data_IF_956467523202
#
_entry.id   IF_956467523202
#
_cell.length_a   1.000
_cell.length_b   1.000
_cell.length_c   1.000
_cell.angle_alpha   90.00
_cell.angle_beta   90.00
_cell.angle_gamma   90.00
#
_symmetry.space_group_name_H-M   'P 1'
#
loop_
_entity.id
_entity.type
_entity.pdbx_description
1 polymer ?
#
# COMPACT_ATOMS: atom_id res chain seq x y z
N UNK A 1 -6.76 35.45 -25.86
CA UNK A 1 -8.43 35.11 -25.11
C UNK A 1 -7.98 33.93 -24.26
N UNK A 2 -8.06 34.29 -22.86
CA UNK A 2 -9.19 35.05 -22.56
C UNK A 2 -8.77 35.42 -20.72
N UNK A 3 -8.76 37.05 -20.50
CA UNK A 3 -7.88 37.44 -19.92
C UNK A 3 -9.41 37.16 -17.78
N UNK A 4 -8.80 36.37 -17.30
CA UNK A 4 -9.27 36.35 -16.06
C UNK A 4 -9.28 37.37 -14.90
N UNK A 5 -10.67 37.78 -14.43
CA UNK A 5 -10.39 38.91 -13.36
C UNK A 5 -9.76 38.56 -12.19
N UNK A 6 -9.15 38.97 -11.89
CA UNK A 6 -8.01 39.23 -10.11
C UNK A 6 -9.20 40.32 -9.75
N UNK A 7 -10.06 39.42 -8.59
CA UNK A 7 -11.00 40.40 -7.57
C UNK A 7 -9.95 40.46 -6.31
N UNK A 8 -9.94 41.70 -5.73
CA UNK A 8 -8.89 42.41 -4.41
C UNK A 8 -10.00 41.88 -3.70
N UNK A 9 -8.98 41.34 -2.97
CA UNK A 9 -9.56 40.30 -1.70
C UNK A 9 -8.51 41.35 -0.49
N UNK A 10 -9.61 42.05 0.26
CA UNK A 10 -8.82 42.73 1.60
C UNK A 10 -8.11 42.36 2.41
N UNK A 11 -7.11 42.74 2.76
CA UNK A 11 -6.33 42.62 4.02
C UNK A 11 -7.22 42.78 5.57
N UNK A 12 -7.60 41.43 5.61
CA UNK A 12 -8.25 41.26 6.80
C UNK A 12 -7.34 40.91 7.65
N UNK A 13 -7.04 42.24 9.14
CA UNK A 13 -6.34 41.60 10.09
C UNK A 13 -6.25 40.57 10.45
N UNK A 14 -5.20 39.38 10.86
CA UNK A 14 -4.81 38.52 11.95
C UNK A 14 -4.67 38.89 12.97
N UNK A 15 -5.76 38.80 14.06
CA UNK A 15 -6.29 39.06 15.71
C UNK A 15 -6.92 37.98 15.85
N UNK A 16 -5.81 36.89 16.75
CA UNK A 16 -6.16 36.31 17.66
C UNK A 16 -7.55 35.26 17.90
N UNK A 17 -6.78 33.63 17.71
CA UNK A 17 -7.50 32.74 18.90
C UNK A 17 -6.15 31.83 18.91
N UNK A 18 -4.96 31.85 19.35
CA UNK A 18 -4.44 30.66 19.67
C UNK A 18 -4.92 29.43 20.37
N UNK A 19 -5.42 28.66 19.46
CA UNK A 19 -6.54 27.39 20.27
C UNK A 19 -4.98 26.60 19.90
N UNK A 20 -4.17 26.20 20.64
CA UNK A 20 -3.25 25.26 20.55
C UNK A 20 -3.44 23.55 20.65
N UNK A 21 -3.54 23.33 19.67
CA UNK A 21 -3.83 21.65 19.48
C UNK A 21 -2.58 21.12 20.34
N UNK A 22 -2.52 19.76 21.12
CA UNK A 22 -1.42 19.04 21.48
C UNK A 22 -0.55 18.92 20.40
N UNK A 23 -0.06 19.82 19.69
CA UNK A 23 0.89 19.69 18.71
C UNK A 23 2.18 18.33 19.43
N UNK A 24 2.41 17.51 18.31
CA UNK A 24 3.09 16.55 18.97
C UNK A 24 4.49 17.08 18.93
N UNK A 25 5.11 17.73 20.40
CA UNK A 25 6.13 18.56 20.43
C UNK A 25 7.83 18.40 19.43
N UNK A 26 7.70 17.22 19.00
CA UNK A 26 8.56 16.81 18.22
C UNK A 26 8.30 17.20 17.23
N UNK A 27 6.86 17.99 16.38
CA UNK A 27 7.18 18.58 15.01
C UNK A 27 7.43 19.68 15.11
N UNK A 28 6.96 20.64 16.28
CA UNK A 28 7.63 22.25 16.42
C UNK A 28 9.29 22.61 16.04
N UNK A 29 10.16 21.20 16.80
CA UNK A 29 11.79 21.72 16.24
C UNK A 29 11.99 21.88 14.72
N UNK A 30 11.05 21.29 13.92
CA UNK A 30 11.31 21.71 12.26
C UNK A 30 10.56 22.97 11.65
N UNK A 31 11.27 23.67 10.84
CA UNK A 31 10.69 24.89 9.99
C UNK A 31 9.63 24.43 9.65
N UNK A 32 9.26 25.55 9.37
CA UNK A 32 7.65 25.67 8.91
C UNK A 32 7.97 25.48 7.10
N UNK A 33 6.76 25.17 6.26
CA UNK A 33 7.22 24.39 5.33
C UNK A 33 7.26 22.62 5.04
N UNK A 34 8.06 22.79 3.54
CA UNK A 34 8.70 21.09 3.72
C UNK A 34 9.29 20.51 4.86
N UNK A 35 10.00 20.79 5.68
CA UNK A 35 10.81 20.00 6.99
C UNK A 35 9.24 19.77 7.47
N UNK A 36 8.72 20.25 7.89
CA UNK A 36 7.27 20.17 9.07
C UNK A 36 6.40 19.28 8.29
N UNK A 37 6.49 19.06 6.94
CA UNK A 37 5.19 18.00 5.95
C UNK A 37 6.31 16.65 6.29
N UNK A 38 7.71 16.57 5.73
CA UNK A 38 8.40 15.71 5.90
C UNK A 38 8.13 14.78 7.20
N UNK A 39 8.57 15.80 8.13
CA UNK A 39 8.54 15.08 9.72
C UNK A 39 7.29 14.49 10.11
N UNK A 40 6.23 15.45 9.69
CA UNK A 40 4.73 14.82 9.38
C UNK A 40 4.72 13.39 8.85
N UNK A 41 5.06 13.82 8.11
CA UNK A 41 4.87 12.13 7.44
C UNK A 41 5.36 10.57 7.57
N UNK A 42 7.04 10.95 8.52
CA UNK A 42 7.94 9.97 9.42
C UNK A 42 6.68 9.78 10.28
N UNK A 43 6.42 10.62 11.23
CA UNK A 43 5.66 10.28 12.33
C UNK A 43 4.73 9.95 12.18
N UNK A 44 3.68 10.65 11.22
CA UNK A 44 2.16 10.01 11.13
C UNK A 44 2.45 8.68 10.33
N UNK A 45 2.05 7.34 10.49
CA UNK A 45 1.89 6.10 8.77
C UNK A 45 0.40 6.73 8.44
N UNK A 46 -0.49 7.13 9.05
CA UNK A 46 -1.79 7.58 8.48
C UNK A 46 -1.58 8.67 7.25
N UNK A 47 -0.46 9.65 7.27
CA UNK A 47 -0.15 10.16 6.51
C UNK A 47 0.96 10.42 5.76
N UNK A 48 1.36 9.08 5.54
CA UNK A 48 2.48 8.40 4.47
C UNK A 48 1.67 7.94 2.99
N UNK A 49 1.13 9.42 2.93
CA UNK A 49 0.70 9.54 1.37
C UNK A 49 1.74 10.15 0.58
N UNK A 50 1.89 9.65 -0.70
CA UNK A 50 2.79 10.42 -1.33
C UNK A 50 2.46 10.69 -2.83
N UNK A 51 2.65 11.64 -3.53
CA UNK A 51 2.08 11.58 -4.93
C UNK A 51 2.98 10.67 -5.84
N UNK A 52 2.31 9.57 -6.73
CA UNK A 52 2.71 9.31 -7.41
C UNK A 52 3.07 9.71 -9.06
N UNK A 53 2.94 10.78 -9.34
CA UNK A 53 2.99 11.71 -10.59
C UNK A 53 2.57 10.82 -11.68
N UNK A 54 1.43 10.45 -11.37
CA UNK A 54 1.23 8.90 -12.74
C UNK A 54 1.15 9.71 -13.99
N UNK A 55 0.40 10.88 -14.29
CA UNK A 55 0.60 11.69 -15.59
C UNK A 55 1.88 12.31 -16.15
N UNK A 56 2.95 12.35 -15.31
CA UNK A 56 4.34 12.77 -15.86
C UNK A 56 5.09 11.26 -16.19
N UNK A 57 4.88 10.54 -15.37
CA UNK A 57 5.82 9.10 -15.46
C UNK A 57 5.36 8.49 -16.86
N UNK A 58 3.65 8.26 -16.88
CA UNK A 58 3.66 8.06 -18.54
C UNK A 58 3.77 8.72 -19.70
N UNK A 59 4.18 10.08 -19.16
CA UNK A 59 4.38 11.01 -20.64
C UNK A 59 6.18 10.59 -20.61
N UNK A 60 6.67 9.86 -19.59
CA UNK A 60 8.55 10.16 -19.37
C UNK A 60 8.36 8.22 -20.29
N UNK A 61 7.16 7.91 -20.11
CA UNK A 61 7.56 6.06 -20.69
C UNK A 61 7.30 6.51 -22.15
N UNK A 62 6.42 7.58 -22.80
CA UNK A 62 5.79 7.45 -24.01
C UNK A 62 6.94 8.19 -24.78
N UNK A 63 8.06 8.91 -24.03
CA UNK A 63 9.00 9.75 -25.11
C UNK A 63 9.76 8.79 -24.83
N UNK A 64 10.23 8.05 -24.02
CA UNK A 64 10.97 6.80 -23.73
C UNK A 64 10.58 5.53 -25.26
N UNK A 65 9.37 5.55 -25.32
CA UNK A 65 8.72 4.73 -26.75
C UNK A 65 8.88 5.26 -27.89
N UNK A 66 8.37 6.75 -28.41
CA UNK A 66 9.07 7.26 -29.51
C UNK A 66 10.60 6.84 -29.58
N UNK A 67 11.25 7.16 -28.71
CA UNK A 67 12.56 7.42 -28.89
C UNK A 67 13.10 6.26 -29.72
N UNK A 68 12.64 5.04 -28.63
CA UNK A 68 13.01 3.82 -29.06
C UNK A 68 12.29 3.48 -30.44
N UNK A 69 10.85 3.76 -31.15
CA UNK A 69 10.29 3.63 -32.32
C UNK A 69 11.11 4.46 -33.41
N UNK A 70 11.52 5.87 -33.25
CA UNK A 70 12.30 6.09 -34.08
C UNK A 70 13.58 5.29 -34.81
N UNK A 71 14.14 4.79 -33.40
CA UNK A 71 15.37 4.00 -33.46
C UNK A 71 15.12 3.00 -34.33
N UNK A 72 14.50 2.48 -34.06
CA UNK A 72 13.89 0.75 -34.52
C UNK A 72 13.43 1.17 -36.05
N UNK A 73 12.56 2.05 -36.10
CA UNK A 73 11.96 2.55 -37.88
C UNK A 73 14.05 3.00 -38.59
N UNK A 74 14.72 3.70 -37.75
CA UNK A 74 15.68 3.92 -38.89
C UNK A 74 16.84 2.31 -38.82
N UNK A 75 16.79 1.56 -37.89
CA UNK A 75 17.32 0.34 -38.15
C UNK A 75 16.56 -0.71 -39.18
N UNK A 76 15.34 -0.98 -39.28
CA UNK A 76 14.97 -1.45 -40.53
C UNK A 76 14.98 -0.54 -41.69
N UNK A 77 14.93 0.45 -41.75
CA UNK A 77 15.70 1.06 -43.01
C UNK A 77 16.78 0.66 -43.57
N UNK A 78 17.98 0.78 -42.50
CA UNK A 78 19.00 0.02 -42.51
C UNK A 78 19.16 -1.50 -43.25
N UNK A 79 18.58 -2.04 -42.39
CA UNK A 79 18.27 -3.72 -43.01
C UNK A 79 17.48 -3.82 -44.12
N UNK A 80 16.84 -3.35 -44.21
CA UNK A 80 16.50 -3.40 -45.66
C UNK A 80 17.38 -2.99 -47.00
N UNK A 81 18.30 -1.71 -46.76
CA UNK A 81 19.16 -1.27 -47.59
C UNK A 81 20.60 -2.55 -48.02
N UNK A 82 20.51 -3.14 -46.40
CA UNK A 82 21.45 -4.09 -46.44
C UNK A 82 21.46 -5.30 -47.77
N UNK A 83 19.66 -5.83 -47.76
CA UNK A 83 19.34 -6.95 -48.28
C UNK A 83 18.89 -6.69 -49.94
N UNK A 84 18.49 -5.23 -50.04
CA UNK A 84 18.28 -4.67 -51.06
C UNK A 84 19.59 -4.66 -52.31
N UNK A 85 20.67 -4.03 -50.77
CA UNK A 85 22.25 -3.83 -51.99
C UNK A 85 22.81 -5.41 -52.25
N UNK A 86 22.62 -6.34 -51.45
CA UNK A 86 23.22 -7.76 -51.54
C UNK A 86 22.62 -8.38 -52.68
N UNK A 87 21.26 -8.06 -52.81
CA UNK A 87 20.46 -8.84 -54.15
C UNK A 87 21.00 -8.47 -55.15
N UNK A 88 21.62 -7.14 -55.44
CA UNK A 88 21.54 -6.24 -56.68
C UNK A 88 23.21 -6.62 -57.19
N UNK A 89 24.26 -6.74 -56.02
CA UNK A 89 25.35 -7.53 -55.93
C UNK A 89 25.18 -8.69 -56.67
N UNK A 90 25.01 -9.85 -56.67
CA UNK A 90 24.69 -10.87 -57.28
C UNK A 90 24.33 -11.11 -58.58
N UNK A 91 23.62 -10.02 -59.09
CA UNK A 91 22.87 -9.76 -60.51
C UNK A 91 23.53 -9.19 -61.29
N UNK A 92 24.98 -7.64 -60.93
CA UNK A 92 25.02 -6.82 -61.37
C UNK A 92 26.40 -6.99 -61.72
N UNK A 93 27.13 -7.92 -61.00
CA UNK A 93 28.90 -8.12 -61.33
C UNK A 93 29.73 -6.89 -61.01
N UNK A 94 28.76 -5.94 -60.86
CA UNK A 94 29.78 -4.08 -60.93
C UNK A 94 29.98 -3.34 -59.52
N UNK A 95 31.09 -3.39 -59.52
CA UNK A 95 31.58 -2.79 -57.82
C UNK A 95 31.64 -1.65 -57.55
N UNK A 96 30.73 -0.59 -58.26
CA UNK A 96 30.98 0.71 -58.36
C UNK A 96 30.59 1.48 -57.14
N UNK A 97 30.01 1.20 -55.97
CA UNK A 97 29.57 1.88 -55.18
C UNK A 97 29.76 1.21 -53.67
N UNK A 98 31.31 0.67 -53.52
CA UNK A 98 31.71 0.03 -52.69
C UNK A 98 31.97 0.83 -50.67
N UNK A 99 32.19 1.81 -51.46
CA UNK A 99 32.30 3.14 -50.08
C UNK A 99 31.25 2.68 -49.34
N UNK A 100 29.97 3.80 -49.72
CA UNK A 100 28.98 3.79 -48.74
C UNK A 100 28.71 2.38 -48.21
N UNK A 101 28.32 1.21 -48.86
CA UNK A 101 28.07 -0.30 -48.39
C UNK A 101 29.40 -0.46 -46.65
N UNK A 102 30.41 0.16 -47.01
CA UNK A 102 31.57 -0.52 -45.82
C UNK A 102 31.05 0.28 -44.59
N UNK A 103 30.27 1.30 -44.27
CA UNK A 103 30.17 2.07 -43.15
C UNK A 103 28.61 1.66 -42.72
N UNK A 104 27.48 0.30 -43.44
CA UNK A 104 26.62 0.25 -42.91
C UNK A 104 26.66 -0.62 -41.59
N UNK A 105 27.47 -1.73 -41.74
CA UNK A 105 27.34 -2.10 -39.85
C UNK A 105 27.77 -1.35 -39.18
N UNK A 106 28.53 -0.59 -39.33
CA UNK A 106 29.11 0.26 -38.24
C UNK A 106 27.53 1.37 -37.98
N UNK A 107 27.03 1.88 -38.94
CA UNK A 107 25.61 2.57 -38.42
C UNK A 107 24.84 1.59 -37.90
N UNK A 108 24.55 0.44 -38.22
CA UNK A 108 23.91 -0.38 -37.75
C UNK A 108 23.69 -0.57 -36.25
N UNK A 109 25.45 -1.14 -35.99
CA UNK A 109 25.82 -1.17 -34.67
C UNK A 109 25.96 0.27 -33.73
N UNK A 110 26.08 1.33 -34.34
CA UNK A 110 26.03 2.51 -33.70
C UNK A 110 24.24 2.65 -33.01
N UNK A 111 23.14 2.54 -33.99
CA UNK A 111 21.60 2.35 -33.60
C UNK A 111 21.42 1.32 -32.58
N UNK A 112 21.83 0.23 -32.72
CA UNK A 112 21.68 -0.88 -31.76
C UNK A 112 22.39 -0.81 -30.20
N UNK A 113 23.48 0.22 -30.52
CA UNK A 113 24.24 0.68 -29.18
C UNK A 113 23.02 1.89 -28.33
N UNK A 114 23.02 2.59 -29.03
CA UNK A 114 21.76 4.19 -28.49
C UNK A 114 20.46 3.31 -27.96
N UNK A 115 20.05 2.10 -29.11
CA UNK A 115 18.92 1.62 -28.45
C UNK A 115 19.13 1.04 -26.94
N UNK A 116 19.68 -0.17 -26.82
CA UNK A 116 20.58 -0.61 -25.59
C UNK A 116 21.05 0.27 -24.74
N UNK A 117 21.44 1.12 -24.83
CA UNK A 117 21.57 2.51 -23.84
C UNK A 117 20.26 2.91 -23.34
N UNK A 118 19.63 3.17 -23.91
CA UNK A 118 17.76 3.53 -24.03
C UNK A 118 16.89 2.70 -22.74
N UNK A 119 17.04 1.19 -23.23
CA UNK A 119 16.47 0.03 -22.85
C UNK A 119 16.26 -0.18 -21.39
N UNK A 120 17.76 0.60 -20.58
CA UNK A 120 17.15 0.55 -18.83
C UNK A 120 16.74 1.07 -18.47
N UNK A 121 16.67 2.15 -18.82
CA UNK A 121 15.88 3.88 -18.45
C UNK A 121 14.56 3.43 -18.66
N UNK A 122 14.13 3.07 -19.90
CA UNK A 122 12.65 2.49 -19.91
C UNK A 122 11.59 1.27 -19.57
N UNK A 123 12.95 0.32 -18.74
CA UNK A 123 12.53 -0.82 -17.99
C UNK A 123 12.15 -0.64 -16.54
N UNK A 124 13.41 0.35 -16.18
CA UNK A 124 13.01 0.98 -15.17
C UNK A 124 12.03 1.75 -14.45
N UNK A 125 11.32 2.67 -15.15
CA UNK A 125 10.26 3.34 -15.26
C UNK A 125 9.14 2.74 -15.37
N UNK A 126 8.78 1.57 -16.24
CA UNK A 126 8.02 0.05 -16.20
C UNK A 126 7.71 -0.91 -15.11
N UNK A 127 9.36 -1.10 -14.52
CA UNK A 127 9.49 -1.91 -12.73
C UNK A 127 8.77 -0.49 -11.87
N UNK A 128 9.00 0.64 -11.68
CA UNK A 128 8.28 1.60 -10.90
C UNK A 128 7.26 2.07 -11.04
N UNK A 129 6.47 1.81 -12.46
CA UNK A 129 4.93 2.27 -12.82
C UNK A 129 3.88 1.01 -11.99
N UNK A 130 4.78 -0.22 -12.35
CA UNK A 130 4.35 -1.67 -11.77
C UNK A 130 4.45 -1.67 -9.93
N UNK A 131 5.37 -1.10 -9.57
CA UNK A 131 5.72 -0.96 -8.01
C UNK A 131 4.41 0.20 -7.36
N UNK A 132 4.62 0.98 -8.35
CA UNK A 132 3.13 2.12 -7.78
C UNK A 132 1.98 1.34 -7.77
N UNK A 133 1.49 1.08 -8.80
CA UNK A 133 0.17 0.28 -9.17
C UNK A 133 -0.25 -0.72 -7.97
N UNK A 134 1.19 -1.10 -7.61
CA UNK A 134 0.84 -2.27 -6.47
C UNK A 134 0.74 -1.46 -4.78
N UNK A 135 0.47 -0.24 -5.12
CA UNK A 135 0.29 0.68 -3.91
C UNK A 135 -0.75 0.73 -3.23
N UNK A 136 -1.53 0.95 -2.19
CA UNK A 136 -3.17 1.37 -2.38
C UNK A 136 -3.19 3.10 -2.46
N UNK A 137 -4.44 2.65 -3.56
CA UNK A 137 -4.94 3.97 -4.01
C UNK A 137 -5.32 4.80 -2.41
N UNK A 138 -5.10 6.19 -2.49
CA UNK A 138 -5.88 6.99 -1.49
C UNK A 138 -7.33 7.26 -1.44
N UNK A 139 -7.63 7.29 -0.70
CA UNK A 139 -9.34 7.47 -0.24
C UNK A 139 -9.39 9.29 -0.21
N UNK A 140 -10.61 9.38 -1.14
CA UNK A 140 -10.60 10.83 -1.12
C UNK A 140 -10.96 11.19 0.75
N UNK A 141 -11.53 10.84 1.18
CA UNK A 141 -11.58 11.48 3.05
C UNK A 141 -9.62 11.23 3.87
N UNK A 142 -9.60 10.77 3.41
CA UNK A 142 -7.77 10.45 3.90
C UNK A 142 -7.11 11.51 3.31
N UNK A 143 -7.30 11.75 1.75
CA UNK A 143 -6.65 12.94 1.06
C UNK A 143 -7.32 14.58 1.62
N UNK A 144 -8.42 14.73 1.40
CA UNK A 144 -8.83 15.23 2.38
C UNK A 144 -8.57 15.92 3.76
N UNK A 145 -8.82 14.92 4.91
CA UNK A 145 -7.47 14.83 6.02
C UNK A 145 -6.11 15.65 5.68
N UNK A 146 -5.42 15.00 4.96
CA UNK A 146 -4.03 15.84 4.66
C UNK A 146 -4.03 16.77 4.14
N UNK A 147 -5.15 17.06 2.97
CA UNK A 147 -5.07 18.69 2.82
C UNK A 147 -5.31 19.67 3.48
N UNK A 148 -6.69 19.77 4.62
CA UNK A 148 -6.91 20.20 5.85
C UNK A 148 -5.95 20.38 6.83
N UNK A 149 -5.56 19.24 7.35
CA UNK A 149 -4.02 19.14 7.79
C UNK A 149 -3.08 20.36 7.66
N UNK A 150 -2.52 20.21 5.98
CA UNK A 150 -1.44 20.81 5.89
C UNK A 150 -1.94 22.30 5.57
N UNK A 151 -2.99 22.90 4.82
CA UNK A 151 -3.63 23.75 4.76
C UNK A 151 -4.11 24.92 6.48
N UNK A 152 -4.73 24.44 7.13
CA UNK A 152 -4.89 24.84 8.54
C UNK A 152 -3.73 24.38 10.05
N UNK A 153 -3.09 23.86 9.63
CA UNK A 153 -2.09 23.91 10.26
C UNK A 153 -0.82 25.07 9.61
N UNK A 154 -1.22 25.50 8.91
CA UNK A 154 -0.08 26.64 7.97
C UNK A 154 1.03 26.26 8.04
N UNK A 155 1.59 24.60 7.79
CA UNK A 155 2.52 23.97 6.77
C UNK A 155 3.59 24.39 5.73
N UNK A 156 2.27 24.38 4.61
CA UNK A 156 2.53 25.35 3.44
C UNK A 156 1.87 26.30 3.00
N UNK A 157 2.49 27.11 2.35
CA UNK A 157 1.70 28.47 1.29
C UNK A 157 1.02 27.99 0.45
N UNK A 158 -0.20 28.73 -0.03
CA UNK A 158 -0.70 28.87 -1.42
C UNK A 158 0.08 28.56 -2.25
N UNK A 159 1.34 28.51 -2.84
CA UNK A 159 2.03 28.38 -3.64
C UNK A 159 2.45 26.64 -4.06
N UNK A 160 3.03 26.40 -2.68
CA UNK A 160 3.06 25.30 -2.07
C UNK A 160 2.29 23.66 -1.90
N UNK A 161 0.87 24.43 -1.49
CA UNK A 161 -0.37 23.72 -1.58
C UNK A 161 -0.93 23.29 -2.72
N UNK A 162 -0.39 23.54 -4.01
CA UNK A 162 -0.62 23.37 -5.72
C UNK A 162 0.07 22.19 -5.73
N UNK A 163 0.72 21.29 -4.85
CA UNK A 163 1.68 20.00 -4.95
C UNK A 163 0.36 18.97 -4.56
N UNK A 164 -1.27 19.21 -3.62
CA UNK A 164 -1.82 19.02 -3.38
C UNK A 164 -2.94 18.75 -4.44
N UNK A 165 -3.05 19.69 -5.57
CA UNK A 165 -4.35 19.98 -6.62
C UNK A 165 -4.60 18.54 -7.18
N UNK A 166 -4.01 17.43 -7.39
CA UNK A 166 -4.49 16.30 -8.03
C UNK A 166 -4.72 15.01 -6.71
N UNK A 167 -5.88 15.41 -6.17
CA UNK A 167 -6.28 14.14 -5.84
C UNK A 167 -5.93 12.51 -5.98
N UNK A 168 -6.26 12.12 -7.38
CA UNK A 168 -6.58 11.18 -7.42
C UNK A 168 -4.75 10.24 -7.88
N UNK A 169 -3.77 11.58 -7.88
CA UNK A 169 -1.99 11.16 -8.20
C UNK A 169 -1.24 10.99 -6.33
N UNK A 170 -2.46 10.26 -6.00
CA UNK A 170 -1.74 9.89 -4.35
C UNK A 170 -1.93 8.74 -3.85
N UNK A 171 -0.54 8.02 -3.90
CA UNK A 171 -0.74 6.75 -3.23
C UNK A 171 -0.64 5.95 -1.46
N UNK A 172 -0.66 5.54 -1.00
CA UNK A 172 -0.56 4.85 0.50
C UNK A 172 0.47 3.93 0.39
N UNK A 173 1.55 4.65 1.10
CA UNK A 173 2.60 3.38 1.56
C UNK A 173 2.11 2.40 2.47
N UNK A 174 1.23 2.48 3.36
CA UNK A 174 0.64 1.75 4.06
C UNK A 174 -0.18 0.74 3.77
N UNK A 175 0.37 -0.73 4.15
CA UNK A 175 -0.36 -2.09 3.41
C UNK A 175 -1.19 -2.49 4.30
N UNK A 176 -1.82 -1.58 5.08
CA UNK A 176 -3.07 -2.29 6.04
C UNK A 176 -4.62 -2.31 5.15
N UNK A 177 -4.52 -3.73 4.62
CA UNK A 177 -6.16 -3.38 4.09
C UNK A 177 -7.64 -3.32 4.89
N UNK A 178 -7.09 -3.67 6.59
CA UNK A 178 -8.15 -3.69 7.17
C UNK A 178 -7.94 -2.09 7.56
N UNK A 179 -7.91 -1.22 7.41
CA UNK A 179 -8.23 0.43 7.15
C UNK A 179 -9.45 0.45 6.73
N UNK A 180 -9.81 0.00 5.46
CA UNK A 180 -10.85 -0.36 4.70
C UNK A 180 -12.14 -1.36 5.19
N UNK A 181 -12.23 -1.71 6.48
CA UNK A 181 -13.38 -1.63 6.69
C UNK A 181 -13.60 -1.47 8.61
N UNK A 182 -12.45 -0.45 8.75
CA UNK A 182 -12.50 0.42 10.03
C UNK A 182 -13.33 1.64 9.59
N UNK A 183 -13.05 2.52 8.64
CA UNK A 183 -13.89 3.46 8.16
C UNK A 183 -15.45 3.13 8.76
N UNK A 184 -15.74 1.98 8.17
CA UNK A 184 -17.44 1.40 8.26
C UNK A 184 -17.88 1.18 9.99
N UNK A 185 -16.65 1.28 10.72
CA UNK A 185 -16.99 1.15 12.20
C UNK A 185 -17.53 2.45 12.34
N UNK A 186 -18.83 2.33 13.18
CA UNK A 186 -19.32 3.98 13.66
C UNK A 186 -18.62 4.40 14.66
N UNK A 187 -18.02 6.15 14.04
CA UNK A 187 -17.32 6.71 14.69
C UNK A 187 -17.03 6.70 16.19
N UNK A 188 -17.92 6.87 16.92
CA UNK A 188 -18.31 6.35 18.24
C UNK A 188 -17.18 5.68 18.54
N UNK A 189 -16.86 4.95 18.21
CA UNK A 189 -15.89 3.37 18.74
C UNK A 189 -14.25 4.09 18.47
N UNK A 190 -14.02 4.98 17.23
CA UNK A 190 -12.78 4.82 16.78
C UNK A 190 -12.16 6.20 17.33
N UNK A 191 -13.27 7.32 17.88
CA UNK A 191 -12.78 8.65 17.98
C UNK A 191 -12.53 8.85 19.82
N UNK A 192 -11.08 8.72 19.82
CA UNK A 192 -10.67 9.29 21.27
C UNK A 192 -11.79 10.40 22.09
N UNK A 193 -12.37 10.40 22.83
CA UNK A 193 -13.38 11.39 23.68
C UNK A 193 -12.03 12.42 24.56
N UNK A 194 -10.97 12.07 24.23
CA UNK A 194 -10.05 13.51 24.81
C UNK A 194 -9.20 14.53 23.86
N UNK A 195 -9.53 13.97 22.49
CA UNK A 195 -9.15 15.03 21.45
C UNK A 195 -10.46 15.65 20.74
N UNK A 196 -11.21 16.01 21.57
CA UNK A 196 -12.28 16.92 21.51
C UNK A 196 -11.74 18.39 21.02
N UNK A 197 -10.99 18.97 21.19
CA UNK A 197 -10.45 19.92 20.49
C UNK A 197 -9.84 20.67 19.12
N UNK A 198 -9.68 19.88 18.42
CA UNK A 198 -9.04 19.66 17.09
C UNK A 198 -10.19 19.60 15.73
N UNK A 199 -11.01 20.36 15.68
CA UNK A 199 -12.18 20.48 14.54
C UNK A 199 -12.13 19.74 13.81
N UNK A 200 -10.46 18.85 12.94
CA UNK A 200 -10.61 19.04 11.37
C UNK A 200 -9.04 17.78 11.16
N UNK A 201 -8.44 16.85 12.34
CA UNK A 201 -7.66 16.39 12.15
C UNK A 201 -8.28 14.43 13.00
N UNK A 202 -8.69 13.97 12.44
CA UNK A 202 -9.03 12.59 12.79
C UNK A 202 -7.71 11.66 13.46
N UNK A 203 -7.40 12.38 14.78
CA UNK A 203 -5.75 11.01 15.08
C UNK A 203 -6.76 9.83 15.35
N UNK A 204 -6.76 8.60 14.20
CA UNK A 204 -6.71 7.03 14.93
C UNK A 204 -5.49 6.58 15.48
N UNK A 205 -5.86 6.77 16.53
CA UNK A 205 -4.72 6.10 17.52
C UNK A 205 -4.40 4.73 16.79
N UNK A 206 -3.48 4.99 16.79
CA UNK A 206 -2.52 3.12 16.06
C UNK A 206 -2.72 2.34 17.47
N UNK A 207 -2.48 2.64 18.48
CA UNK A 207 -2.40 1.68 19.99
C UNK A 207 -4.00 1.57 20.27
N UNK A 208 -4.74 2.33 20.00
CA UNK A 208 -6.43 1.72 20.42
C UNK A 208 -6.84 0.57 18.78
N UNK A 209 -6.45 1.08 17.59
CA UNK A 209 -6.91 0.24 16.87
C UNK A 209 -6.10 -1.29 17.21
N UNK A 210 -4.65 -1.04 17.40
CA UNK A 210 -3.97 -2.49 17.49
C UNK A 210 -4.31 -3.31 19.18
N UNK A 211 -4.88 -2.30 19.78
CA UNK A 211 -5.46 -3.00 21.22
C UNK A 211 -6.94 -3.66 21.06
N UNK A 212 -7.41 -2.81 19.67
CA UNK A 212 -9.15 -3.45 19.61
C UNK A 212 -9.36 -4.52 18.76
N UNK A 213 -8.06 -4.15 17.35
CA UNK A 213 -8.07 -5.28 16.68
C UNK A 213 -6.92 -6.58 17.75
N UNK A 214 -5.94 -7.27 18.35
CA UNK A 214 -5.84 -7.82 19.37
C UNK A 214 -7.03 -8.46 19.79
N UNK A 215 -7.49 -7.21 21.01
CA UNK A 215 -8.92 -8.06 21.43
C UNK A 215 -9.72 -8.27 20.91
N UNK A 216 -10.49 -8.37 19.55
CA UNK A 216 -11.12 -8.75 18.58
C UNK A 216 -10.62 -10.39 18.50
N UNK A 217 -8.83 -10.36 18.09
CA UNK A 217 -8.58 -11.50 17.83
C UNK A 217 -8.31 -12.54 19.08
N UNK A 218 -8.11 -11.97 20.44
CA UNK A 218 -8.22 -12.63 21.19
C UNK A 218 -9.52 -13.07 21.93
N UNK A 219 -10.84 -12.36 21.56
CA UNK A 219 -11.87 -12.79 21.55
C UNK A 219 -12.73 -14.00 20.70
N UNK A 220 -12.20 -14.03 19.71
CA UNK A 220 -12.19 -15.12 18.59
C UNK A 220 -11.92 -16.27 18.63
N UNK A 221 -11.01 -16.31 19.49
CA UNK A 221 -9.81 -17.37 19.67
C UNK A 221 -10.77 -18.13 20.73
N UNK A 222 -10.73 -17.41 21.61
CA UNK A 222 -11.96 -17.38 23.14
C UNK A 222 -13.09 -18.21 22.81
N UNK A 223 -14.01 -17.39 22.01
CA UNK A 223 -14.83 -18.60 21.42
C UNK A 223 -14.86 -19.60 20.45
N UNK A 224 -14.18 -19.78 19.40
CA UNK A 224 -13.71 -21.32 19.23
C UNK A 224 -13.03 -22.13 20.04
N UNK A 225 -12.58 -21.93 21.09
CA UNK A 225 -11.87 -22.71 22.26
C UNK A 225 -13.01 -23.47 22.93
N UNK A 226 -14.19 -22.01 23.60
CA UNK A 226 -15.49 -22.77 24.51
C UNK A 226 -16.46 -23.09 23.13
N UNK A 227 -16.17 -22.64 22.48
CA UNK A 227 -17.56 -23.21 21.49
C UNK A 227 -17.52 -24.69 21.60
N UNK A 228 -16.88 -25.99 21.48
CA UNK A 228 -17.29 -27.09 21.69
C UNK A 228 -17.72 -27.38 22.88
N UNK A 229 -17.49 -26.46 23.95
CA UNK A 229 -17.82 -27.12 25.51
C UNK A 229 -19.10 -26.77 25.65
N UNK A 230 -19.40 -25.38 24.94
CA UNK A 230 -21.11 -24.74 24.92
C UNK A 230 -22.30 -25.94 24.14
N UNK A 231 -21.63 -26.08 23.30
CA UNK A 231 -22.67 -27.42 21.95
C UNK A 231 -22.36 -28.46 22.74
N UNK A 232 -21.35 -28.79 23.73
CA UNK A 232 -21.31 -29.79 24.71
C UNK A 232 -22.52 -30.01 25.42
N UNK A 233 -22.37 -28.60 26.32
CA UNK A 233 -23.75 -28.31 27.24
C UNK A 233 -25.40 -28.33 26.67
N UNK A 234 -25.27 -28.18 25.54
CA UNK A 234 -26.26 -27.98 25.12
C UNK A 234 -26.72 -28.76 24.37
N UNK A 235 -26.19 -29.57 24.00
CA UNK A 235 -26.76 -30.80 23.33
C UNK A 235 -26.52 -32.00 23.85
N UNK A 236 -27.30 -33.19 24.90
CA UNK A 236 -26.79 -33.56 26.14
C UNK A 236 -27.01 -35.33 25.27
N UNK A 237 -27.94 -34.89 24.28
CA UNK A 237 -27.82 -36.31 23.22
C UNK A 237 -26.86 -36.49 22.16
N UNK A 238 -25.65 -35.91 21.85
CA UNK A 238 -24.78 -36.15 21.45
C UNK A 238 -23.99 -37.89 22.10
N UNK A 239 -23.63 -38.16 21.20
CA UNK A 239 -22.72 -39.66 21.08
C UNK A 239 -21.58 -39.26 21.42
N UNK A 240 -20.67 -40.23 22.47
CA UNK A 240 -19.60 -39.90 22.92
C UNK A 240 -18.08 -39.99 21.71
N UNK A 241 -18.70 -40.51 20.79
CA UNK A 241 -17.81 -40.73 19.35
C UNK A 241 -18.10 -39.03 18.23
N UNK A 242 -18.72 -38.56 18.69
CA UNK A 242 -19.42 -37.43 18.22
C UNK A 242 -18.50 -35.93 18.58
N UNK A 243 -18.86 -36.43 20.01
CA UNK A 243 -18.38 -35.16 21.00
C UNK A 243 -17.00 -35.14 20.85
N UNK A 244 -15.38 -36.14 21.27
CA UNK A 244 -14.87 -36.87 20.85
C UNK A 244 -14.36 -35.92 18.61
N UNK A 245 -15.25 -36.29 18.18
CA UNK A 245 -15.08 -35.83 16.94
C UNK A 245 -15.09 -33.76 16.88
N UNK A 246 -16.29 -33.65 17.57
CA UNK A 246 -16.24 -32.06 17.44
C UNK A 246 -14.63 -31.44 18.01
N UNK A 247 -14.45 -32.20 18.93
CA UNK A 247 -13.40 -31.60 19.92
C UNK A 247 -12.15 -31.50 18.73
N UNK A 248 -11.96 -32.75 18.29
CA UNK A 248 -10.40 -32.73 17.59
C UNK A 248 -11.02 -31.67 16.23
N UNK A 249 -11.80 -31.82 15.91
CA UNK A 249 -12.27 -30.91 14.36
C UNK A 249 -12.01 -29.21 15.08
N UNK A 250 -12.14 -28.67 16.12
CA UNK A 250 -12.25 -27.47 16.68
C UNK A 250 -10.47 -27.33 17.12
N UNK A 251 -10.20 -28.39 17.57
CA UNK A 251 -8.41 -27.71 17.82
C UNK A 251 -7.37 -27.89 16.73
N UNK A 252 -8.00 -28.96 15.64
CA UNK A 252 -7.29 -28.89 14.33
C UNK A 252 -7.50 -27.38 14.12
N UNK A 253 -8.82 -26.76 13.68
CA UNK A 253 -9.17 -25.73 13.11
C UNK A 253 -8.50 -24.60 13.69
N UNK A 254 -8.79 -24.68 15.16
CA UNK A 254 -7.75 -23.69 15.86
C UNK A 254 -6.11 -23.62 15.74
N UNK A 255 -5.76 -24.66 15.71
CA UNK A 255 -4.20 -24.81 15.32
C UNK A 255 -3.82 -24.05 13.96
N UNK A 256 -4.79 -24.08 12.43
CA UNK A 256 -4.74 -23.74 11.37
C UNK A 256 -4.87 -22.27 11.84
N UNK A 257 -5.39 -22.07 12.44
CA UNK A 257 -5.98 -20.30 12.13
C UNK A 257 -5.00 -19.75 13.24
N UNK A 258 -4.30 -20.05 14.05
CA UNK A 258 -3.08 -19.83 14.53
C UNK A 258 -2.11 -19.65 13.57
N UNK A 259 -1.93 -20.47 12.79
CA UNK A 259 -0.61 -20.93 11.77
C UNK A 259 -0.72 -19.51 10.50
N UNK A 260 -2.12 -19.11 10.58
CA UNK A 260 -1.95 -18.05 9.29
C UNK A 260 -1.72 -16.78 9.95
N UNK A 261 -1.95 -16.77 11.51
CA UNK A 261 -1.34 -15.05 11.59
C UNK A 261 0.30 -15.06 11.75
N UNK A 262 0.62 -14.34 10.78
CA UNK A 262 1.79 -14.16 10.37
C UNK A 262 2.52 -13.12 11.84
N UNK A 263 3.54 -13.94 12.34
CA UNK A 263 3.89 -12.83 13.63
C UNK A 263 3.87 -13.38 15.14
N UNK A 264 3.21 -14.67 14.70
CA UNK A 264 2.77 -15.07 16.18
C UNK A 264 4.33 -16.46 16.00
N UNK A 265 5.36 -16.29 17.12
CA UNK A 265 6.49 -17.47 17.12
C UNK A 265 5.82 -18.47 17.32
N UNK A 266 6.40 -19.37 16.43
CA UNK A 266 5.89 -20.85 16.31
C UNK A 266 5.23 -21.44 18.40
N UNK A 267 6.76 -20.82 19.03
CA UNK A 267 6.20 -21.45 20.54
C UNK A 267 5.28 -20.99 21.27
N UNK A 268 4.72 -19.96 21.20
CA UNK A 268 3.37 -19.32 21.52
C UNK A 268 2.35 -20.43 20.97
N UNK A 269 2.06 -20.76 19.56
CA UNK A 269 1.05 -21.34 19.20
C UNK A 269 1.26 -23.01 20.01
N UNK A 270 2.47 -23.74 19.87
CA UNK A 270 2.39 -24.84 20.70
C UNK A 270 2.03 -24.56 22.34
N UNK A 271 2.09 -23.78 23.02
CA UNK A 271 2.03 -23.11 24.78
C UNK A 271 0.80 -23.13 24.85
N UNK A 272 -0.49 -22.74 23.54
CA UNK A 272 -1.49 -22.39 23.75
C UNK A 272 -2.33 -23.85 23.70
N UNK A 273 -1.55 -24.24 22.54
CA UNK A 273 -2.55 -25.80 21.99
C UNK A 273 -2.28 -26.92 22.92
N UNK A 274 -0.89 -27.04 23.70
CA UNK A 274 -0.39 -27.55 24.96
C UNK A 274 -1.67 -27.43 25.97
N UNK A 275 -2.15 -26.43 26.38
CA UNK A 275 -3.15 -25.48 27.77
C UNK A 275 -4.06 -26.04 27.07
N UNK A 276 -4.54 -26.04 26.01
CA UNK A 276 -5.66 -26.64 25.50
C UNK A 276 -6.06 -27.55 25.48
N UNK A 277 -5.02 -28.71 25.20
CA UNK A 277 -5.26 -30.33 25.02
C UNK A 277 -5.35 -30.45 26.36
N UNK A 278 -4.33 -29.69 27.60
CA UNK A 278 -4.66 -30.40 29.43
C UNK A 278 -6.38 -30.16 29.90
N UNK A 279 -6.49 -28.94 29.29
CA UNK A 279 -8.20 -28.63 29.59
C UNK A 279 -8.93 -29.74 28.97
N UNK A 280 -8.90 -29.77 27.58
CA UNK A 280 -9.61 -30.95 27.11
C UNK A 280 -9.70 -32.44 27.42
N UNK A 281 -8.62 -32.92 27.99
CA UNK A 281 -7.81 -33.77 28.48
C UNK A 281 -8.79 -33.59 30.36
N UNK A 282 -8.73 -32.70 31.07
CA UNK A 282 -9.55 -32.91 32.19
C UNK A 282 -10.80 -33.05 31.88
N UNK A 283 -11.23 -32.18 31.01
CA UNK A 283 -12.77 -32.51 31.05
C UNK A 283 -12.97 -33.80 30.49
N UNK A 284 -12.62 -34.29 29.62
CA UNK A 284 -12.53 -35.83 29.25
C UNK A 284 -12.63 -36.61 30.54
N UNK A 285 -11.86 -36.58 31.36
CA UNK A 285 -11.71 -37.16 32.35
C UNK A 285 -12.83 -37.19 33.29
N UNK A 286 -13.76 -36.14 33.55
CA UNK A 286 -14.78 -35.70 34.78
C UNK A 286 -15.48 -36.92 33.54
N UNK A 287 -15.53 -36.38 32.60
CA UNK A 287 -16.85 -37.08 31.65
C UNK A 287 -16.56 -38.58 31.93
N UNK A 288 -15.37 -39.08 32.19
CA UNK A 288 -15.02 -40.63 32.03
C UNK A 288 -15.63 -41.18 33.59
N UNK A 289 -15.24 -40.36 34.77
CA UNK A 289 -15.81 -40.43 36.17
C UNK A 289 -17.51 -40.85 36.59
N UNK A 290 -17.94 -39.72 35.71
CA UNK A 290 -19.48 -39.91 36.28
C UNK A 290 -20.03 -40.96 35.41
N UNK A 291 -19.42 -41.67 34.57
CA UNK A 291 -19.89 -43.25 33.75
C UNK A 291 -19.41 -43.92 35.03
N UNK A 292 -18.52 -44.23 36.03
CA UNK A 292 -18.34 -45.56 36.06
C UNK A 292 -18.65 -45.30 37.60
N UNK A 293 -19.72 -44.72 38.29
CA UNK A 293 -20.38 -44.26 39.15
C UNK A 293 -22.23 -44.83 39.16
N UNK A 294 -22.40 -44.65 38.14
CA UNK A 294 -23.66 -45.35 37.68
C UNK A 294 -24.02 -46.97 37.25
#
# INVERSE_FOLDING_TARGET
>A
MAKLPLTDIESGSASGINQTTPEIPQLRRYAEGLPRVAADQEHCANTAIHRKFGTLLQRCLLEFQAKITGLDQDLFELDHHVVATDAQSVVSGASSNRSELADLPSQISAKVEKITSLLPSYYQLMFYEQALASLHEVRMPEYQNKWYRMKNDGYLDDQQMAYLRYPDDFVSTTSNPLWGWLYKLPRFLLVDRHTKKEKHTFYLSSDLIRAICEGVLIWFYAFILLLPVVLYVLVPELTKQVTVGILVAFTVFFAISMTFHRGIQHHHVLVGLCAYAAVLGAFLANLQGEFTSA
#
